data_IF_154680400803
#
_entry.id   IF_154680400803
#
_cell.length_a   1.000
_cell.length_b   1.000
_cell.length_c   1.000
_cell.angle_alpha   90.00
_cell.angle_beta   90.00
_cell.angle_gamma   90.00
#
_symmetry.space_group_name_H-M   'P 1'
#
loop_
_entity.id
_entity.type
_entity.pdbx_description
1 polymer ?
#
# COMPACT_ATOMS: atom_id res chain seq x y z
N UNK A 1 10.80 -4.54 -51.90
CA UNK A 1 11.76 -5.26 -50.43
C UNK A 1 10.72 -4.54 -49.55
N UNK A 2 9.90 -5.67 -49.22
CA UNK A 2 8.08 -5.52 -48.75
C UNK A 2 8.21 -6.41 -47.39
N UNK A 3 9.55 -6.57 -46.42
CA UNK A 3 9.27 -7.56 -45.73
C UNK A 3 9.12 -6.86 -44.04
N UNK A 4 9.45 -5.08 -43.94
CA UNK A 4 9.68 -4.40 -42.86
C UNK A 4 8.50 -4.58 -42.14
N UNK A 5 6.83 -4.48 -42.86
CA UNK A 5 5.76 -4.04 -41.90
C UNK A 5 4.86 -5.44 -41.35
N UNK A 6 5.15 -6.61 -41.79
CA UNK A 6 4.81 -7.46 -41.51
C UNK A 6 5.40 -7.49 -39.98
N UNK A 7 6.45 -7.65 -39.70
CA UNK A 7 7.51 -7.71 -38.50
C UNK A 7 6.75 -6.76 -37.06
N UNK A 8 6.72 -5.55 -37.88
CA UNK A 8 6.06 -4.43 -37.12
C UNK A 8 4.41 -4.45 -36.72
N UNK A 9 4.09 -5.50 -37.35
CA UNK A 9 2.21 -5.39 -37.52
C UNK A 9 2.52 -6.24 -36.35
N UNK A 10 3.28 -7.13 -36.54
CA UNK A 10 3.31 -8.55 -35.16
C UNK A 10 3.90 -8.26 -33.74
N UNK A 11 4.90 -7.23 -33.95
CA UNK A 11 5.64 -6.61 -32.99
C UNK A 11 3.98 -5.71 -31.83
N UNK A 12 3.88 -5.01 -33.10
CA UNK A 12 2.27 -4.06 -32.81
C UNK A 12 1.83 -5.17 -31.51
N UNK A 13 1.05 -6.45 -32.19
CA UNK A 13 0.26 -6.91 -32.02
C UNK A 13 0.50 -8.07 -30.32
N UNK A 14 1.66 -8.30 -30.78
CA UNK A 14 2.27 -9.02 -29.30
C UNK A 14 2.60 -8.15 -27.95
N UNK A 15 2.67 -6.72 -28.66
CA UNK A 15 2.39 -5.33 -26.97
C UNK A 15 1.18 -5.52 -26.94
N UNK A 16 0.50 -5.01 -27.71
CA UNK A 16 -1.37 -4.95 -26.89
C UNK A 16 -1.51 -6.36 -26.34
N UNK A 17 -1.16 -7.19 -26.55
CA UNK A 17 -1.43 -8.98 -26.13
C UNK A 17 -1.13 -8.98 -24.84
N UNK A 18 0.45 -8.50 -24.58
CA UNK A 18 1.38 -8.06 -23.37
C UNK A 18 0.21 -7.23 -21.80
N UNK A 19 -0.03 -6.46 -22.63
CA UNK A 19 -0.71 -4.89 -21.85
C UNK A 19 -2.19 -5.31 -21.56
N UNK A 20 -2.91 -5.94 -22.67
CA UNK A 20 -3.73 -6.51 -22.35
C UNK A 20 -4.02 -7.69 -20.76
N UNK A 21 -3.21 -8.98 -20.92
CA UNK A 21 -2.89 -10.06 -20.25
C UNK A 21 -2.00 -9.29 -18.93
N UNK A 22 -0.93 -8.42 -18.95
CA UNK A 22 -0.64 -8.09 -17.80
C UNK A 22 -2.16 -7.20 -17.01
N UNK A 23 -2.84 -6.26 -17.52
CA UNK A 23 -4.44 -5.34 -17.02
C UNK A 23 -4.94 -6.60 -16.28
N UNK A 24 -5.38 -7.73 -17.10
CA UNK A 24 -6.32 -8.89 -16.56
C UNK A 24 -5.11 -9.63 -15.45
N UNK A 25 -4.40 -9.94 -15.16
CA UNK A 25 -3.72 -10.46 -14.13
C UNK A 25 -3.49 -8.92 -13.23
N UNK A 26 -3.32 -7.71 -13.39
CA UNK A 26 -3.51 -6.97 -12.22
C UNK A 26 -4.63 -6.37 -11.34
N UNK A 27 -5.82 -7.26 -11.75
CA UNK A 27 -7.37 -7.62 -11.27
C UNK A 27 -7.09 -8.24 -10.11
N UNK A 28 -6.53 -9.48 -10.92
CA UNK A 28 -7.09 -10.56 -9.69
C UNK A 28 -6.14 -10.94 -8.49
N UNK A 29 -4.86 -10.09 -8.07
CA UNK A 29 -3.92 -9.70 -7.63
C UNK A 29 -4.32 -8.75 -6.26
N UNK A 30 -5.73 -8.66 -6.33
CA UNK A 30 -5.95 -7.29 -5.28
C UNK A 30 -6.84 -8.34 -3.95
N UNK A 31 -6.90 -9.12 -2.87
CA UNK A 31 -7.18 -9.46 -1.80
C UNK A 31 -8.88 -8.47 -1.21
N UNK A 32 -9.99 -9.77 -2.31
CA UNK A 32 -10.96 -9.39 -1.68
C UNK A 32 -11.50 -9.11 -0.35
N UNK A 33 -11.44 -8.57 0.19
CA UNK A 33 -12.44 -8.17 1.61
C UNK A 33 -14.34 -8.35 1.44
N UNK A 34 -14.84 -9.84 1.85
CA UNK A 34 -16.08 -9.61 1.88
C UNK A 34 -17.00 -8.67 2.77
N UNK A 35 -17.77 -7.96 2.24
CA UNK A 35 -18.56 -7.26 2.52
C UNK A 35 -19.99 -7.41 2.03
N UNK A 36 -20.82 -6.66 3.21
CA UNK A 36 -22.21 -6.62 3.22
C UNK A 36 -23.23 -6.13 2.47
N UNK A 37 -24.12 -5.96 2.35
CA UNK A 37 -24.79 -5.03 1.10
C UNK A 37 -24.88 -3.56 1.03
N UNK A 38 -24.14 -3.28 2.52
CA UNK A 38 -24.04 -1.41 3.21
C UNK A 38 -22.57 -1.40 3.19
N UNK A 39 -21.82 -2.25 2.63
CA UNK A 39 -20.59 -2.40 2.42
C UNK A 39 -19.71 -2.49 3.90
N UNK A 40 -20.28 -3.05 5.09
CA UNK A 40 -19.89 -3.24 6.44
C UNK A 40 -18.53 -4.76 6.09
N UNK A 41 -17.59 -4.47 6.19
CA UNK A 41 -17.08 -5.62 6.75
C UNK A 41 -17.15 -6.90 7.51
N UNK A 42 -17.29 -8.42 6.53
CA UNK A 42 -17.78 -9.01 7.18
C UNK A 42 -17.04 -10.19 8.09
N UNK A 43 -17.45 -10.72 9.57
CA UNK A 43 -16.29 -11.73 10.43
C UNK A 43 -16.34 -12.58 9.50
N UNK A 44 -14.95 -12.65 8.51
CA UNK A 44 -14.92 -13.99 7.64
C UNK A 44 -13.95 -14.41 7.83
N UNK A 45 -13.65 -15.88 7.90
CA UNK A 45 -11.91 -16.83 7.95
C UNK A 45 -10.86 -15.81 6.99
N UNK A 46 -11.93 -15.45 5.75
CA UNK A 46 -10.68 -14.94 4.93
C UNK A 46 -10.30 -13.78 5.44
N UNK A 47 -11.16 -13.02 5.76
CA UNK A 47 -10.64 -11.34 6.05
C UNK A 47 -9.61 -11.10 7.22
N UNK A 48 -10.32 -12.29 8.38
CA UNK A 48 -9.60 -12.72 9.46
C UNK A 48 -7.71 -13.30 9.35
N UNK A 49 -7.82 -13.71 8.59
CA UNK A 49 -6.60 -14.26 7.76
C UNK A 49 -5.96 -12.63 7.08
N UNK A 50 -6.89 -12.24 6.35
CA UNK A 50 -6.04 -10.70 5.72
C UNK A 50 -5.34 -10.14 6.72
N UNK A 51 -6.19 -10.02 7.87
CA UNK A 51 -6.25 -8.80 8.96
C UNK A 51 -5.06 -9.32 9.55
N UNK A 52 -5.20 -10.69 9.98
CA UNK A 52 -3.75 -11.33 10.89
C UNK A 52 -2.61 -11.02 10.02
N UNK A 53 -2.25 -11.78 8.76
CA UNK A 53 -0.88 -11.36 7.52
C UNK A 53 -0.76 -9.82 8.05
N UNK A 54 -1.81 -9.00 7.99
CA UNK A 54 -1.38 -7.17 7.67
C UNK A 54 -0.84 -6.93 9.78
N UNK A 55 -1.44 -8.08 10.29
CA UNK A 55 -0.88 -7.29 11.91
C UNK A 55 0.48 -8.24 12.18
N UNK A 56 0.79 -9.26 11.68
CA UNK A 56 2.29 -9.87 11.15
C UNK A 56 3.36 -8.69 10.94
N UNK A 57 2.89 -8.27 9.97
CA UNK A 57 3.42 -6.76 9.25
C UNK A 57 3.74 -5.93 10.48
N UNK A 58 2.52 -5.72 10.99
CA UNK A 58 2.66 -4.57 11.93
C UNK A 58 3.11 -5.04 13.31
N UNK A 59 3.46 -6.39 13.43
CA UNK A 59 4.36 -6.34 14.92
C UNK A 59 5.28 -5.70 15.37
N UNK A 60 5.99 -4.30 15.05
CA UNK A 60 6.40 -3.63 15.72
C UNK A 60 6.24 -2.96 16.47
N UNK A 61 6.17 -2.29 17.69
CA UNK A 61 5.42 -1.56 18.26
C UNK A 61 4.77 0.09 17.56
N UNK A 62 5.58 0.07 16.89
CA UNK A 62 5.38 1.47 15.83
C UNK A 62 4.26 1.00 14.64
N UNK A 63 4.13 0.41 14.36
CA UNK A 63 3.07 -0.33 13.03
C UNK A 63 4.29 -0.04 11.77
N UNK A 64 3.38 0.39 10.52
CA UNK A 64 4.27 0.61 9.24
C UNK A 64 4.53 2.16 9.26
N UNK A 65 5.91 2.45 9.58
CA UNK A 65 6.38 3.69 9.61
C UNK A 65 6.83 4.49 8.14
N UNK A 66 6.05 3.56 7.10
CA UNK A 66 5.48 4.18 5.52
C UNK A 66 4.86 4.66 5.30
N UNK A 67 3.79 4.05 6.21
CA UNK A 67 2.50 4.61 6.02
C UNK A 67 2.19 5.76 6.76
N UNK A 68 1.57 6.74 6.15
CA UNK A 68 1.55 7.67 6.31
C UNK A 68 0.46 8.13 6.83
N UNK A 69 -0.74 7.48 7.12
CA UNK A 69 -1.89 7.19 8.29
C UNK A 69 -1.31 6.66 9.38
N UNK A 70 -0.99 5.71 9.87
CA UNK A 70 0.08 5.00 11.01
C UNK A 70 0.83 6.52 11.18
N UNK A 71 1.76 7.16 10.57
CA UNK A 71 2.71 7.92 11.67
C UNK A 71 1.40 9.30 11.94
N UNK A 72 0.67 9.26 10.82
CA UNK A 72 -0.11 10.31 11.92
C UNK A 72 -1.00 10.05 13.18
N UNK A 73 -1.21 8.69 12.88
CA UNK A 73 -1.31 8.45 14.28
C UNK A 73 -0.54 8.37 15.32
N UNK A 74 0.40 7.88 14.98
CA UNK A 74 1.87 7.72 16.42
C UNK A 74 2.02 8.91 16.59
N UNK A 75 2.30 10.08 16.06
CA UNK A 75 1.95 11.84 16.04
C UNK A 75 1.32 12.42 16.84
N UNK A 76 -0.29 11.68 17.24
CA UNK A 76 -1.35 12.54 18.01
C UNK A 76 -0.46 11.53 19.38
N UNK A 77 0.17 10.64 20.16
CA UNK A 77 0.36 10.17 21.06
C UNK A 77 2.15 10.29 21.37
N UNK A 78 2.34 11.33 21.10
CA UNK A 78 3.89 11.62 21.00
C UNK A 78 4.74 10.58 21.90
N UNK A 79 4.09 10.90 23.29
CA UNK A 79 4.42 10.51 24.63
C UNK A 79 4.91 9.21 24.25
N UNK A 80 3.77 8.41 23.93
CA UNK A 80 3.90 6.56 23.80
C UNK A 80 4.89 5.73 22.92
N UNK A 81 5.05 7.17 21.76
CA UNK A 81 5.92 6.69 20.78
C UNK A 81 6.96 7.05 19.92
N UNK A 82 7.35 8.12 20.72
CA UNK A 82 8.50 8.96 20.93
C UNK A 82 10.12 7.70 20.24
N UNK A 83 9.62 7.12 20.62
CA UNK A 83 10.82 5.43 19.93
C UNK A 83 10.85 5.59 18.30
N UNK A 84 9.47 5.17 17.75
CA UNK A 84 8.65 5.31 16.83
C UNK A 84 8.95 6.45 15.82
N UNK A 85 8.73 7.53 16.52
CA UNK A 85 8.44 8.83 15.28
C UNK A 85 10.22 8.92 14.91
N UNK A 86 11.16 8.95 15.95
CA UNK A 86 12.38 8.94 15.94
C UNK A 86 12.93 8.12 14.46
N UNK A 87 12.02 7.19 14.62
CA UNK A 87 12.98 6.20 13.49
C UNK A 87 12.23 6.66 11.80
N UNK A 88 11.22 7.39 11.46
CA UNK A 88 10.66 8.30 10.53
C UNK A 88 11.32 8.94 9.78
N UNK A 89 11.55 8.90 9.03
CA UNK A 89 12.66 10.12 7.75
C UNK A 89 11.77 11.17 7.84
N UNK A 90 12.90 12.07 8.00
CA UNK A 90 12.28 13.73 8.40
C UNK A 90 11.30 14.47 7.41
N UNK A 91 11.96 14.02 5.95
CA UNK A 91 11.19 14.52 5.23
C UNK A 91 9.74 13.96 5.18
N UNK A 92 9.52 12.55 5.52
CA UNK A 92 8.19 11.72 5.37
C UNK A 92 6.97 11.87 6.81
N UNK A 93 7.69 12.59 7.85
CA UNK A 93 7.06 12.63 9.23
C UNK A 93 7.05 14.46 8.22
N UNK A 94 7.59 15.03 7.97
CA UNK A 94 6.35 16.45 7.80
C UNK A 94 5.79 16.36 7.16
N UNK A 95 6.66 15.23 5.91
CA UNK A 95 4.99 15.32 4.58
C UNK A 95 3.51 14.81 5.24
N UNK A 96 3.46 13.77 6.11
CA UNK A 96 2.37 12.80 6.77
C UNK A 96 1.86 13.35 7.97
N UNK A 97 2.35 14.51 9.02
CA UNK A 97 1.73 15.32 9.98
C UNK A 97 2.08 16.55 9.42
N UNK A 98 2.66 17.23 8.42
CA UNK A 98 2.95 18.97 8.69
C UNK A 98 3.60 19.49 9.68
N UNK A 99 4.66 18.61 10.30
CA UNK A 99 5.34 18.99 11.72
C UNK A 99 6.73 18.52 11.37
N UNK A 100 7.43 18.96 12.44
CA UNK A 100 9.01 18.74 12.49
C UNK A 100 8.88 17.71 13.71
N UNK A 101 9.51 16.95 13.96
CA UNK A 101 9.97 15.91 14.72
C UNK A 101 10.00 16.58 16.46
N UNK A 102 10.58 17.86 16.32
CA UNK A 102 10.76 18.47 17.21
C UNK A 102 9.69 19.16 17.68
N UNK A 103 8.62 19.96 16.88
CA UNK A 103 7.42 20.14 17.35
C UNK A 103 6.33 19.04 17.42
N UNK A 104 6.50 18.08 17.21
CA UNK A 104 5.72 17.29 17.85
C UNK A 104 5.95 16.47 18.94
N UNK A 105 7.20 16.07 19.39
CA UNK A 105 7.96 15.94 20.73
C UNK A 105 8.10 17.42 22.07
N UNK A 106 8.08 18.05 21.39
CA UNK A 106 8.28 19.16 22.57
C UNK A 106 9.53 20.00 22.92
#
# INVERSE_FOLDING_TARGET
MEIKNEHLIYAIIFGAVLVLSWSVFSTFSKPQLDRDSRGLLLETASNEQYFAAQAQSAGSECGDLKDEANVQHLSHHPGQYADCLKQVEPAFLQKATGKTLKEILG
#
